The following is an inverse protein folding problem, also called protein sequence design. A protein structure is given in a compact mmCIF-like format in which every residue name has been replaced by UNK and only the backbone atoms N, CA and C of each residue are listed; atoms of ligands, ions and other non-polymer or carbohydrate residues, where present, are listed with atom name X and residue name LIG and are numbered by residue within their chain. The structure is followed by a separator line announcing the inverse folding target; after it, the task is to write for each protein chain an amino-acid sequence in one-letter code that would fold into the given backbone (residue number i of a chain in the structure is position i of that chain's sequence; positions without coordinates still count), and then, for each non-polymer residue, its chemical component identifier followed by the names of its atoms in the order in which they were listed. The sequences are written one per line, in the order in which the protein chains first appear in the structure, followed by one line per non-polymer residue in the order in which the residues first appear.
data_IF_667084915909
#
_entry.id   IF_667084915909
#
_cell.length_a   1.000
_cell.length_b   1.000
_cell.length_c   1.000
_cell.angle_alpha   90.00
_cell.angle_beta   90.00
_cell.angle_gamma   90.00
#
_symmetry.space_group_name_H-M   'P 1'
#
loop_
_entity.id
_entity.type
_entity.pdbx_description
1 polymer ?
#
# COMPACT_ATOMS: atom_id res chain seq x y z
N UNK A 1 -14.44 -34.75 22.22
CA UNK A 1 -13.41 -33.85 21.77
C UNK A 1 -13.47 -32.69 22.53
N UNK A 2 -12.92 -32.63 23.36
CA UNK A 2 -13.33 -31.81 24.44
C UNK A 2 -11.89 -30.75 24.45
N UNK A 3 -11.94 -29.09 24.33
CA UNK A 3 -11.06 -28.39 24.06
C UNK A 3 -10.13 -27.81 25.31
N UNK A 4 -9.03 -28.48 25.81
CA UNK A 4 -8.34 -28.37 26.70
C UNK A 4 -7.97 -26.40 27.13
N UNK A 5 -8.76 -26.06 28.08
CA UNK A 5 -8.70 -24.95 28.88
C UNK A 5 -7.22 -25.19 29.29
N UNK A 6 -6.44 -23.84 28.92
CA UNK A 6 -4.81 -23.53 29.55
C UNK A 6 -4.95 -22.79 30.73
N UNK A 7 -4.66 -23.60 31.62
CA UNK A 7 -4.79 -23.32 33.39
C UNK A 7 -3.57 -21.86 33.32
N UNK A 8 -3.70 -20.68 34.66
CA UNK A 8 -2.73 -19.86 35.36
C UNK A 8 -1.65 -21.41 35.40
N UNK A 9 -0.65 -20.67 35.74
CA UNK A 9 0.30 -21.56 36.97
C UNK A 9 -0.08 -21.29 37.99
N UNK A 10 -1.20 -20.88 38.39
CA UNK A 10 -1.57 -20.89 40.25
C UNK A 10 -3.09 -22.32 39.97
N UNK A 11 -3.34 -22.45 38.90
CA UNK A 11 -4.40 -23.49 38.47
C UNK A 11 -5.99 -23.05 39.02
N UNK A 12 -5.75 -21.62 39.14
CA UNK A 12 -7.01 -21.24 39.02
C UNK A 12 -7.98 -21.09 37.81
N UNK A 13 -9.33 -21.40 37.55
CA UNK A 13 -9.93 -21.19 35.96
C UNK A 13 -9.80 -19.47 35.93
N UNK A 14 -9.24 -18.78 34.63
CA UNK A 14 -9.80 -17.45 34.21
C UNK A 14 -11.01 -17.43 34.23
N UNK A 15 -11.50 -16.34 34.97
CA UNK A 15 -12.73 -16.50 34.94
C UNK A 15 -13.13 -16.07 33.97
N UNK A 16 -14.18 -16.43 33.24
CA UNK A 16 -14.88 -16.43 32.14
C UNK A 16 -14.54 -15.34 31.42
N UNK A 17 -15.65 -14.35 32.48
CA UNK A 17 -15.47 -12.89 31.71
C UNK A 17 -13.94 -12.35 31.35
N UNK A 18 -12.89 -12.50 32.17
CA UNK A 18 -11.45 -12.48 31.76
C UNK A 18 -11.30 -12.98 30.81
N UNK A 19 -11.83 -14.18 30.46
CA UNK A 19 -10.95 -15.03 28.92
C UNK A 19 -11.97 -14.31 27.89
N UNK A 20 -12.99 -14.17 28.16
CA UNK A 20 -14.05 -12.97 26.80
C UNK A 20 -13.36 -11.83 26.63
N UNK A 21 -12.95 -10.94 27.67
CA UNK A 21 -12.63 -9.60 27.63
C UNK A 21 -10.86 -9.87 26.83
N UNK A 22 -10.37 -10.69 27.20
CA UNK A 22 -8.98 -10.83 26.38
C UNK A 22 -9.27 -11.34 25.11
N UNK A 23 -9.91 -12.38 24.51
CA UNK A 23 -10.38 -12.52 23.53
C UNK A 23 -10.78 -11.22 22.68
N UNK A 24 -11.77 -10.79 23.10
CA UNK A 24 -12.39 -9.67 22.43
C UNK A 24 -11.19 -8.43 21.70
N UNK A 25 -10.16 -8.26 23.04
CA UNK A 25 -9.24 -7.35 23.26
C UNK A 25 -8.36 -7.51 21.91
N UNK A 26 -7.67 -8.88 22.05
CA UNK A 26 -6.65 -9.65 21.36
C UNK A 26 -7.16 -9.41 19.71
N UNK A 27 -8.46 -9.74 19.51
CA UNK A 27 -9.82 -9.60 18.50
C UNK A 27 -9.60 -7.79 17.46
N UNK A 28 -10.08 -7.16 18.67
CA UNK A 28 -9.75 -5.84 18.47
C UNK A 28 -8.15 -5.19 17.91
N UNK A 29 -7.36 -5.99 18.48
CA UNK A 29 -5.95 -5.40 18.11
C UNK A 29 -5.46 -5.80 17.10
N UNK A 30 -5.56 -7.31 16.27
CA UNK A 30 -5.81 -8.06 15.64
C UNK A 30 -6.31 -7.56 14.01
N UNK A 31 -7.06 -6.60 14.05
CA UNK A 31 -7.62 -6.00 13.51
C UNK A 31 -7.29 -4.46 12.94
N UNK A 32 -7.02 -3.74 14.14
CA UNK A 32 -5.93 -2.76 14.16
C UNK A 32 -4.79 -2.67 13.01
N UNK A 33 -4.14 -3.70 13.53
CA UNK A 33 -3.04 -3.96 13.30
C UNK A 33 -3.31 -4.56 11.50
N UNK A 34 -4.17 -5.32 11.03
CA UNK A 34 -4.41 -5.89 9.83
C UNK A 34 -5.02 -4.42 9.06
N UNK A 35 -5.83 -3.29 9.74
CA UNK A 35 -6.06 -1.74 8.78
C UNK A 35 -4.94 -1.14 8.55
N UNK A 36 -3.71 -1.42 9.78
CA UNK A 36 -2.67 -0.49 9.51
C UNK A 36 -2.01 -0.73 8.52
N UNK A 37 -1.53 -2.51 7.96
CA UNK A 37 -0.53 -2.90 7.35
C UNK A 37 -1.46 -2.58 6.05
N UNK A 38 -2.38 -2.84 5.67
CA UNK A 38 -3.05 -2.42 4.74
C UNK A 38 -3.32 -0.87 4.46
N UNK A 39 -3.14 -0.02 5.10
CA UNK A 39 -2.34 1.59 5.05
C UNK A 39 -1.02 1.59 4.29
N UNK A 40 -0.24 0.96 5.10
CA UNK A 40 1.39 0.68 4.66
C UNK A 40 1.35 0.24 3.51
N UNK A 41 0.45 -0.66 2.82
CA UNK A 41 0.45 -1.13 1.87
C UNK A 41 0.45 -0.56 0.57
N UNK A 42 -0.94 0.01 0.45
CA UNK A 42 -1.46 1.17 -0.17
C UNK A 42 -0.22 2.50 -0.57
N UNK A 43 0.37 2.95 1.00
CA UNK A 43 1.60 4.03 1.27
C UNK A 43 2.52 3.42 0.05
N UNK A 44 2.97 2.05 0.45
CA UNK A 44 3.98 1.49 -0.52
C UNK A 44 3.77 1.65 -1.81
N UNK A 45 2.42 1.39 -2.67
CA UNK A 45 1.89 1.22 -3.66
C UNK A 45 1.56 2.83 -4.29
N UNK A 46 1.55 4.06 -3.92
CA UNK A 46 1.42 5.19 -3.83
C UNK A 46 2.98 5.89 -4.26
N UNK A 47 4.05 4.83 -3.55
CA UNK A 47 5.51 5.64 -3.46
C UNK A 47 6.40 4.69 -4.63
N UNK A 48 5.67 3.47 -5.33
CA UNK A 48 6.31 2.42 -6.22
C UNK A 48 5.86 2.86 -7.77
N UNK A 49 6.42 3.95 -7.97
CA UNK A 49 6.35 4.39 -8.94
C UNK A 49 7.46 4.56 -9.61
N UNK A 50 7.47 3.50 -11.08
CA UNK A 50 8.54 2.96 -11.67
C UNK A 50 9.71 3.95 -12.12
N UNK A 51 11.48 3.58 -12.34
CA UNK A 51 11.66 3.95 -13.28
C UNK A 51 11.34 4.25 -14.71
N UNK A 52 11.50 5.79 -15.36
CA UNK A 52 11.17 5.86 -16.68
C UNK A 52 12.41 5.44 -17.44
N UNK A 53 12.23 5.06 -18.84
CA UNK A 53 13.51 4.35 -19.59
C UNK A 53 13.59 5.79 -20.14
N UNK A 54 13.61 6.85 -20.15
CA UNK A 54 13.73 8.18 -20.99
C UNK A 54 13.82 9.73 -19.97
N UNK A 55 14.85 10.65 -20.76
CA UNK A 55 14.69 11.70 -20.32
C UNK A 55 13.28 12.36 -20.20
N UNK A 56 12.47 12.25 -21.36
CA UNK A 56 11.21 12.58 -21.61
C UNK A 56 9.87 12.18 -20.86
N UNK A 57 10.48 10.70 -20.42
CA UNK A 57 9.83 9.92 -19.24
C UNK A 57 9.53 10.68 -17.69
N UNK A 58 10.97 10.78 -17.89
CA UNK A 58 11.57 11.04 -16.12
C UNK A 58 11.03 12.48 -15.95
N UNK A 59 10.37 13.15 -16.72
CA UNK A 59 9.55 14.46 -16.67
C UNK A 59 8.63 13.90 -15.94
N UNK A 60 7.83 13.24 -16.77
CA UNK A 60 6.47 12.83 -16.82
C UNK A 60 6.23 11.82 -15.23
N UNK A 61 7.47 11.20 -15.15
CA UNK A 61 7.64 10.85 -13.65
C UNK A 61 7.75 11.52 -12.35
N UNK A 62 8.46 12.66 -12.91
CA UNK A 62 8.95 13.63 -11.46
C UNK A 62 7.13 13.75 -11.08
N UNK A 63 6.53 14.47 -12.15
CA UNK A 63 5.12 14.70 -11.57
C UNK A 63 4.50 13.73 -11.14
N UNK A 64 4.29 12.85 -11.57
CA UNK A 64 3.46 11.33 -10.75
C UNK A 64 4.04 11.09 -9.39
N UNK A 65 5.07 11.34 -8.88
CA UNK A 65 6.11 10.94 -7.93
C UNK A 65 5.53 12.17 -7.18
N UNK A 66 5.86 13.22 -7.64
CA UNK A 66 5.29 14.65 -6.63
C UNK A 66 3.81 14.77 -6.17
N UNK A 67 2.77 13.95 -7.32
CA UNK A 67 1.59 14.14 -6.80
C UNK A 67 1.11 12.57 -5.40
N UNK A 68 1.61 12.10 -6.26
CA UNK A 68 1.29 10.32 -5.36
C UNK A 68 2.00 10.49 -3.82
N UNK A 69 3.30 11.24 -3.60
CA UNK A 69 3.70 11.31 -2.21
C UNK A 69 3.28 12.51 -1.63
N UNK A 70 2.50 13.12 -2.29
CA UNK A 70 1.68 14.47 -1.56
C UNK A 70 0.42 13.53 -1.13
N UNK A 71 0.11 12.43 -1.43
CA UNK A 71 -1.01 11.82 -1.03
C UNK A 71 -1.10 10.64 -0.28
N UNK A 72 0.52 10.34 -0.30
CA UNK A 72 1.00 9.26 0.50
C UNK A 72 1.46 10.13 1.94
N UNK A 73 2.27 11.21 2.15
CA UNK A 73 2.23 12.36 3.35
C UNK A 73 0.91 12.39 3.77
N UNK A 74 0.13 13.21 3.29
CA UNK A 74 -1.60 12.89 3.84
C UNK A 74 -2.00 12.56 4.64
N UNK A 75 -2.37 11.28 4.04
CA UNK A 75 -2.86 9.67 4.71
C UNK A 75 -1.64 9.46 5.87
N UNK A 76 -0.18 9.38 5.96
CA UNK A 76 0.64 9.32 7.18
C UNK A 76 0.07 10.32 8.31
N UNK A 77 0.40 12.10 7.51
CA UNK A 77 0.39 12.95 8.34
C UNK A 77 -1.35 12.80 9.06
N UNK A 78 -2.32 12.14 8.43
CA UNK A 78 -3.79 11.90 9.71
C UNK A 78 -3.83 10.87 10.59
N UNK A 79 -2.54 9.53 10.52
CA UNK A 79 -2.47 8.93 11.25
C UNK A 79 -1.75 9.64 12.41
N UNK A 80 -1.54 10.62 12.38
CA UNK A 80 -0.47 11.17 14.18
C UNK A 80 -2.04 11.68 14.85
N UNK A 81 -3.16 11.46 14.39
CA UNK A 81 -4.74 11.25 15.42
C UNK A 81 -4.66 10.42 16.19
N UNK A 82 -5.06 10.10 16.89
CA UNK A 82 -5.29 9.08 17.51
C UNK A 82 -7.03 8.50 16.93
N UNK A 83 -7.77 9.70 16.68
CA UNK A 83 -9.39 8.99 16.17
C UNK A 83 -9.15 8.81 14.78
N UNK A 84 -8.40 8.91 14.31
CA UNK A 84 -7.90 8.46 12.45
C UNK A 84 -8.39 7.15 12.46
N UNK A 85 -8.85 6.34 11.41
CA UNK A 85 -8.61 4.93 11.55
C UNK A 85 -8.45 5.37 10.33
N UNK A 86 -7.45 3.87 10.05
CA UNK A 86 -6.12 3.61 9.02
C UNK A 86 -7.21 3.27 7.84
N UNK A 87 -8.07 2.13 8.25
CA UNK A 87 -8.89 1.77 6.68
C UNK A 87 -9.43 3.09 6.03
N UNK A 88 -9.80 3.98 6.70
CA UNK A 88 -10.56 5.14 5.96
C UNK A 88 -9.71 5.57 5.37
N UNK A 89 -8.03 5.67 5.72
CA UNK A 89 -7.34 6.57 5.20
C UNK A 89 -6.59 6.18 3.95
N UNK A 90 -6.46 4.45 3.90
CA UNK A 90 -6.35 3.26 3.10
C UNK A 90 -7.50 3.64 2.18
N UNK A 91 -8.67 3.81 2.47
CA UNK A 91 -9.60 4.11 1.28
C UNK A 91 -9.39 5.09 0.57
N UNK A 92 -9.01 6.44 1.16
CA UNK A 92 -9.19 7.97 0.49
C UNK A 92 -7.51 7.80 0.15
N UNK A 93 -6.84 6.79 0.27
CA UNK A 93 -5.23 7.02 -0.77
C UNK A 93 -5.62 6.01 -2.00
N UNK A 94 -6.46 4.80 -1.87
CA UNK A 94 -6.58 4.40 -3.30
C UNK A 94 -7.82 5.52 -3.83
N UNK A 95 -8.52 5.86 -3.38
CA UNK A 95 -9.60 6.94 -4.11
C UNK A 95 -8.25 7.76 -4.55
N UNK A 96 -7.29 8.37 -4.38
CA UNK A 96 -6.36 9.67 -4.94
C UNK A 96 -5.63 8.96 -5.75
N UNK A 97 -4.88 7.80 -6.09
CA UNK A 97 -3.91 6.70 -6.57
C UNK A 97 -5.00 6.23 -7.49
N UNK A 98 -6.14 5.92 -8.04
CA UNK A 98 -6.79 6.40 -8.95
C UNK A 98 -7.19 7.59 -9.87
N UNK A 99 -7.22 8.80 -9.32
CA UNK A 99 -6.61 10.05 -9.97
C UNK A 99 -5.60 10.26 -10.22
N UNK A 100 -4.51 9.64 -10.39
CA UNK A 100 -2.88 9.82 -10.97
C UNK A 100 -2.23 8.33 -11.22
N UNK A 101 -3.19 7.88 -12.24
CA UNK A 101 -2.92 6.27 -12.85
C UNK A 101 -1.10 6.41 -13.00
N UNK A 102 -0.01 5.33 -13.10
CA UNK A 102 1.47 5.47 -13.32
C UNK A 102 1.24 4.70 -14.61
N UNK A 103 0.92 5.81 -15.18
CA UNK A 103 0.74 5.93 -16.60
C UNK A 103 1.83 6.87 -17.53
N UNK A 104 1.71 7.08 -18.74
CA UNK A 104 2.49 8.27 -20.16
C UNK A 104 3.79 8.25 -20.14
N UNK A 105 4.15 7.46 -19.47
CA UNK A 105 6.40 7.01 -19.93
C UNK A 105 6.16 5.13 -20.18
N UNK A 106 7.05 5.02 -20.57
CA UNK A 106 8.16 3.81 -20.92
C UNK A 106 8.73 3.78 -19.46
N UNK A 107 8.63 2.31 -18.76
CA UNK A 107 9.49 2.44 -17.95
C UNK A 107 10.72 1.12 -18.28
N UNK A 108 11.55 2.00 -17.63
CA UNK A 108 12.94 0.62 -17.31
C UNK A 108 12.71 -0.73 -17.87
N UNK A 109 11.87 -1.34 -17.07
CA UNK A 109 11.56 -2.35 -16.88
C UNK A 109 10.66 -3.29 -18.43
N UNK A 110 9.89 -2.34 -18.95
CA UNK A 110 9.13 -2.73 -20.23
C UNK A 110 10.05 -2.54 -20.88
N UNK A 111 11.14 -1.23 -21.31
CA UNK A 111 12.27 -0.92 -21.96
C UNK A 111 13.22 -3.05 -22.21
N UNK A 112 13.48 -2.89 -21.06
CA UNK A 112 14.49 -4.03 -20.69
C UNK A 112 13.99 -5.62 -21.41
N UNK A 113 11.90 -5.81 -20.97
CA UNK A 113 11.65 -6.79 -21.48
C UNK A 113 11.39 -6.78 -23.12
N UNK A 114 11.15 -5.37 -23.70
CA UNK A 114 10.88 -5.57 -25.06
C UNK A 114 12.39 -5.31 -25.68
N UNK A 115 13.79 -5.30 -25.30
CA UNK A 115 15.22 -5.47 -25.84
C UNK A 115 15.04 -6.60 -25.88
N UNK A 116 15.11 -7.85 -24.70
CA UNK A 116 14.97 -9.28 -24.70
C UNK A 116 14.18 -9.73 -25.76
N UNK A 117 13.25 -9.49 -26.18
CA UNK A 117 12.23 -9.61 -27.09
C UNK A 117 12.94 -9.51 -28.77
N UNK A 118 13.91 -8.90 -29.22
CA UNK A 118 14.63 -8.43 -30.00
C UNK A 118 13.96 -7.23 -30.42
N UNK A 119 13.16 -6.69 -29.85
CA UNK A 119 12.83 -5.37 -29.92
C UNK A 119 13.51 -4.45 -30.44
N UNK A 120 13.79 -2.81 -31.31
CA UNK A 120 15.16 -1.69 -30.58
C UNK A 120 14.23 -0.52 -30.14
N UNK A 121 15.18 0.20 -29.46
CA UNK A 121 14.81 0.95 -28.27
C UNK A 121 13.86 2.37 -29.27
N UNK A 122 14.12 2.21 -30.45
CA UNK A 122 13.15 3.86 -31.19
C UNK A 122 11.64 3.08 -31.18
N UNK A 123 11.48 1.72 -31.49
CA UNK A 123 10.22 1.33 -31.41
C UNK A 123 9.34 1.27 -29.89
N UNK A 124 10.44 1.22 -29.02
CA UNK A 124 9.64 1.01 -27.81
C UNK A 124 9.33 2.29 -26.84
N UNK A 125 10.14 3.26 -27.50
CA UNK A 125 10.01 4.66 -26.85
C UNK A 125 9.36 5.66 -27.46
N UNK A 126 9.17 5.47 -28.79
CA UNK A 126 8.32 6.13 -29.66
C UNK A 126 7.06 6.86 -28.47
N UNK A 127 6.93 8.10 -28.68
CA UNK A 127 5.88 9.01 -28.17
C UNK A 127 4.74 7.86 -29.05
N UNK A 128 3.38 7.83 -28.19
CA UNK A 128 2.72 6.65 -28.55
C UNK A 128 1.51 7.98 -29.75
N UNK A 129 1.62 8.26 -30.99
CA UNK A 129 1.38 9.03 -31.65
C UNK A 129 -0.36 10.07 -31.22
N UNK A 130 0.37 10.85 -30.65
CA UNK A 130 -0.55 11.86 -29.94
C UNK A 130 -2.12 11.82 -31.06
N UNK A 131 -3.12 11.51 -30.46
CA UNK A 131 -4.64 11.45 -30.71
C UNK A 131 -5.59 12.00 -30.43
#
# INVERSE_FOLDING_TARGET
MAARIRSTPDGSPIDRAEALMLATAYETARTEIAELLDLLTTVREALDVPHAATSGGAAVRADLVEHRCMYAVIALEAMTNPLTSPAREAAYLREQLATVPVTGYVTTAQLRAALAEGRNWAEVTAPADGT
#
